data_IF_541564249832
#
_entry.id   IF_541564249832
#
_cell.length_a   1.000
_cell.length_b   1.000
_cell.length_c   1.000
_cell.angle_alpha   90.00
_cell.angle_beta   90.00
_cell.angle_gamma   90.00
#
_symmetry.space_group_name_H-M   'P 1'
#
loop_
_entity.id
_entity.type
_entity.pdbx_description
1 polymer ?
#
# COMPACT_ATOMS: atom_id res chain seq x y z
N UNK A 1 46.69 28.77 0.81
CA UNK A 1 45.61 28.00 1.03
C UNK A 1 44.34 27.91 0.11
N UNK A 2 43.80 27.37 -0.90
CA UNK A 2 42.30 27.36 -1.39
C UNK A 2 40.98 27.85 -0.47
N UNK A 3 40.40 28.68 -0.53
CA UNK A 3 39.22 28.74 -0.22
C UNK A 3 38.04 27.78 -0.49
N UNK A 4 37.64 27.21 0.26
CA UNK A 4 36.58 26.27 -0.14
C UNK A 4 35.22 27.22 -0.62
N UNK A 5 34.35 27.14 -1.91
CA UNK A 5 33.44 27.93 -2.79
C UNK A 5 32.20 28.03 -1.30
N UNK A 6 31.89 29.00 -1.20
CA UNK A 6 30.65 29.02 -0.37
C UNK A 6 29.64 28.56 -1.03
N UNK A 7 28.70 27.80 0.00
CA UNK A 7 27.28 26.85 -0.39
C UNK A 7 26.04 27.84 -0.60
N UNK A 8 26.23 28.09 -2.18
CA UNK A 8 24.65 28.98 -2.48
C UNK A 8 23.51 28.54 -1.68
N UNK A 9 23.16 28.86 -0.69
CA UNK A 9 21.64 28.28 -0.41
C UNK A 9 20.83 29.07 -1.60
N UNK A 10 19.58 27.44 -1.95
CA UNK A 10 18.80 28.14 -3.47
C UNK A 10 17.82 29.11 -2.62
N UNK A 11 17.58 30.19 -3.37
CA UNK A 11 16.54 30.77 -2.76
C UNK A 11 15.42 30.18 -3.48
N UNK A 12 14.21 29.87 -2.56
CA UNK A 12 12.83 29.66 -2.98
C UNK A 12 12.46 30.79 -2.90
N UNK A 13 12.41 31.31 -4.26
CA UNK A 13 11.22 32.46 -4.48
C UNK A 13 9.87 32.30 -4.46
N UNK A 14 9.24 31.00 -4.67
CA UNK A 14 7.94 30.84 -4.68
C UNK A 14 7.49 30.65 -2.91
N UNK A 15 6.26 31.04 -2.78
CA UNK A 15 5.49 30.98 -1.50
C UNK A 15 5.41 29.63 -1.60
N UNK A 16 5.09 28.65 -0.36
CA UNK A 16 4.52 27.18 -0.22
C UNK A 16 2.95 27.30 -0.79
N UNK A 17 2.92 26.77 -1.98
CA UNK A 17 1.20 26.93 -2.57
C UNK A 17 0.77 25.50 -1.43
N UNK A 18 -0.35 26.24 -1.02
CA UNK A 18 -0.98 25.16 0.05
C UNK A 18 -1.57 24.01 -0.85
N UNK A 19 -0.96 22.77 -0.93
CA UNK A 19 -2.15 21.94 -1.80
C UNK A 19 -3.26 21.54 -0.93
N UNK A 20 -4.23 21.73 -1.35
CA UNK A 20 -5.52 21.19 -0.75
C UNK A 20 -5.12 19.70 -0.28
N UNK A 21 -4.98 19.09 0.73
CA UNK A 21 -5.47 17.78 1.42
C UNK A 21 -6.35 17.61 0.62
N UNK A 22 -6.52 15.89 -0.08
CA UNK A 22 -7.59 15.83 -0.60
C UNK A 22 -8.56 15.50 1.26
N UNK A 23 -9.54 16.07 0.79
CA UNK A 23 -10.98 16.19 2.10
C UNK A 23 -11.28 14.60 2.08
N UNK A 24 -10.78 14.07 3.01
CA UNK A 24 -11.47 12.54 3.73
C UNK A 24 -12.86 13.07 3.32
N UNK A 25 -14.02 11.93 2.45
CA UNK A 25 -15.14 12.12 2.37
C UNK A 25 -15.84 11.84 3.82
N UNK A 26 -16.75 12.60 3.99
CA UNK A 26 -17.60 11.96 5.56
C UNK A 26 -17.77 11.10 5.37
N UNK A 27 -18.05 9.97 4.45
CA UNK A 27 -18.05 8.45 4.94
C UNK A 27 -16.90 7.48 5.02
N UNK A 28 -15.63 8.37 5.20
CA UNK A 28 -14.18 7.54 5.36
C UNK A 28 -13.63 6.99 4.04
N UNK A 29 -12.31 6.41 4.13
CA UNK A 29 -12.39 5.76 3.00
C UNK A 29 -13.09 4.53 2.67
N UNK A 30 -13.91 4.24 1.18
CA UNK A 30 -14.44 3.32 0.75
C UNK A 30 -14.14 2.37 1.38
N UNK A 31 -15.47 1.50 1.88
CA UNK A 31 -15.16 -0.57 2.05
C UNK A 31 -14.23 -0.33 0.95
N UNK A 32 -13.55 -1.43 1.56
CA UNK A 32 -12.64 -2.82 0.26
C UNK A 32 -13.60 -3.59 -0.30
N UNK A 33 -14.13 -3.44 -1.44
CA UNK A 33 -14.64 -5.06 -2.03
C UNK A 33 -13.87 -5.74 -2.72
N UNK A 34 -13.88 -7.10 -2.63
CA UNK A 34 -13.01 -8.23 -3.16
C UNK A 34 -13.35 -8.35 -4.20
N UNK A 35 -12.52 -8.41 -5.40
CA UNK A 35 -12.86 -8.90 -6.69
C UNK A 35 -12.24 -10.21 -7.12
N UNK A 36 -12.27 -10.26 -8.51
CA UNK A 36 -11.11 -11.40 -9.08
C UNK A 36 -10.80 -12.93 -8.02
N UNK A 37 -9.65 -12.82 -8.01
CA UNK A 37 -9.16 -14.03 -7.68
C UNK A 37 -8.47 -13.88 -6.24
N UNK A 38 -9.17 -12.85 -5.54
CA UNK A 38 -9.02 -12.42 -4.16
C UNK A 38 -10.13 -12.54 -3.49
N UNK A 39 -11.27 -12.49 -4.23
CA UNK A 39 -12.94 -13.00 -4.00
C UNK A 39 -13.01 -14.68 -3.96
N UNK A 40 -12.35 -15.39 -5.03
CA UNK A 40 -12.79 -16.55 -5.26
C UNK A 40 -11.59 -17.18 -4.24
N UNK A 41 -10.63 -16.83 -3.99
CA UNK A 41 -9.76 -17.45 -2.64
C UNK A 41 -10.25 -17.33 -1.59
N UNK A 42 -11.10 -15.87 -1.06
CA UNK A 42 -11.65 -16.24 0.62
C UNK A 42 -12.81 -17.01 -0.01
N UNK A 43 -13.61 -17.58 -0.83
CA UNK A 43 -15.18 -17.69 -1.34
C UNK A 43 -14.28 -19.40 -1.13
N UNK A 44 -13.40 -20.02 -2.33
CA UNK A 44 -12.73 -21.63 -1.74
C UNK A 44 -12.48 -21.85 -0.69
N UNK A 45 -11.71 -20.69 0.20
CA UNK A 45 -11.49 -21.42 1.39
C UNK A 45 -12.57 -21.41 2.50
N UNK A 46 -13.28 -20.76 2.10
CA UNK A 46 -14.82 -20.95 3.80
C UNK A 46 -15.38 -22.10 2.94
N UNK A 47 -15.40 -22.47 1.64
CA UNK A 47 -15.77 -23.57 1.55
C UNK A 47 -15.08 -25.21 1.47
N UNK A 48 -14.24 -24.91 1.37
CA UNK A 48 -13.36 -26.45 2.01
C UNK A 48 -12.96 -26.25 3.63
N UNK A 49 -12.91 -25.22 4.16
CA UNK A 49 -12.30 -25.30 5.68
C UNK A 49 -13.96 -24.28 6.73
N UNK A 50 -13.87 -25.07 7.85
CA UNK A 50 -14.58 -24.62 8.79
C UNK A 50 -13.94 -23.61 9.57
N UNK A 51 -14.36 -22.58 9.84
CA UNK A 51 -13.63 -21.23 10.41
C UNK A 51 -14.54 -20.45 11.41
N UNK A 52 -13.55 -20.76 12.35
CA UNK A 52 -14.70 -19.52 13.10
C UNK A 52 -14.00 -17.81 13.23
N UNK A 53 -15.09 -17.17 13.74
CA UNK A 53 -15.18 -15.83 13.47
C UNK A 53 -13.70 -15.45 13.40
N UNK A 54 -13.07 -15.64 14.09
CA UNK A 54 -11.98 -14.91 14.05
C UNK A 54 -10.74 -15.30 13.48
N UNK A 55 -10.54 -16.66 12.78
CA UNK A 55 -9.57 -17.23 11.48
C UNK A 55 -10.47 -16.75 10.37
N UNK A 56 -12.16 -16.50 10.19
CA UNK A 56 -12.64 -15.79 9.15
C UNK A 56 -12.25 -14.51 8.84
N UNK A 57 -12.31 -13.82 9.99
CA UNK A 57 -12.19 -12.28 9.84
C UNK A 57 -10.19 -12.35 9.71
N UNK A 58 -9.09 -12.94 10.21
CA UNK A 58 -7.95 -13.50 9.65
C UNK A 58 -7.75 -13.22 7.87
N UNK A 59 -8.29 -14.20 7.69
CA UNK A 59 -8.41 -14.52 5.94
C UNK A 59 -9.25 -13.75 5.16
N UNK A 60 -10.34 -12.58 5.82
CA UNK A 60 -10.92 -11.54 5.38
C UNK A 60 -10.08 -10.19 5.04
N UNK A 61 -9.17 -10.14 6.33
CA UNK A 61 -8.15 -8.89 6.37
C UNK A 61 -7.02 -9.31 5.20
N UNK A 62 -6.65 -10.83 5.13
CA UNK A 62 -5.86 -10.99 4.20
C UNK A 62 -6.15 -10.72 3.03
N UNK A 63 -7.27 -11.36 2.62
CA UNK A 63 -7.94 -11.19 0.93
C UNK A 63 -8.00 -9.46 0.55
N UNK A 64 -8.43 -8.38 1.84
CA UNK A 64 -8.68 -7.23 1.33
C UNK A 64 -7.16 -6.46 1.43
N UNK A 65 -6.00 -6.95 2.34
CA UNK A 65 -4.60 -6.28 1.73
C UNK A 65 -4.22 -6.92 0.52
N UNK A 66 -4.65 -8.16 0.06
CA UNK A 66 -4.17 -7.89 -1.23
C UNK A 66 -5.55 -7.41 -2.73
N UNK A 67 -6.29 -6.86 -1.97
CA UNK A 67 -7.31 -5.85 -2.95
C UNK A 67 -6.53 -4.85 -3.03
N UNK A 68 -6.18 -4.10 -2.06
CA UNK A 68 -5.05 -3.19 -2.04
C UNK A 68 -4.06 -3.20 -2.37
N UNK A 69 -3.29 -4.38 -1.98
CA UNK A 69 -1.91 -4.31 -3.19
C UNK A 69 -2.37 -4.30 -4.60
N UNK A 70 -3.61 -4.98 -5.26
CA UNK A 70 -3.81 -5.00 -6.45
C UNK A 70 -4.12 -3.21 -7.25
N UNK A 71 -4.99 -2.87 -6.26
CA UNK A 71 -5.40 -1.36 -6.83
C UNK A 71 -4.16 -0.18 -6.75
N UNK A 72 -2.88 -0.76 -5.93
CA UNK A 72 -1.95 0.03 -5.90
C UNK A 72 -1.00 -0.57 -7.35
N UNK A 73 -0.71 -1.55 -7.58
CA UNK A 73 -0.15 -2.12 -8.22
C UNK A 73 -0.67 -1.55 -9.75
N UNK A 74 -1.96 -1.33 -10.15
CA UNK A 74 -2.44 -0.94 -11.34
C UNK A 74 -1.67 0.70 -11.22
N UNK A 75 -1.57 1.24 -9.77
CA UNK A 75 -1.42 2.61 -10.03
C UNK A 75 0.04 3.04 -10.66
N UNK A 76 1.09 1.92 -9.84
CA UNK A 76 2.64 1.84 -10.04
C UNK A 76 2.96 1.35 -11.51
N UNK A 77 2.02 0.67 -12.37
CA UNK A 77 2.49 0.33 -13.40
C UNK A 77 2.14 1.50 -14.54
N UNK A 78 1.26 2.55 -14.31
CA UNK A 78 0.83 3.87 -15.39
C UNK A 78 1.89 4.73 -14.49
N UNK A 79 2.40 4.98 -13.08
CA UNK A 79 2.95 6.09 -12.42
C UNK A 79 4.72 5.36 -13.07
N UNK A 80 4.88 4.28 -13.02
CA UNK A 80 6.43 3.65 -12.80
C UNK A 80 6.75 3.56 -11.46
N UNK A 81 8.00 2.22 -11.12
CA UNK A 81 8.17 2.53 -9.17
C UNK A 81 9.07 3.20 -8.95
N UNK A 82 9.19 4.15 -9.82
CA UNK A 82 10.01 5.61 -9.01
C UNK A 82 9.73 6.46 -9.82
N UNK A 83 9.60 7.71 -9.55
CA UNK A 83 10.04 9.00 -9.84
C UNK A 83 11.05 10.04 -9.55
N UNK A 84 11.07 11.06 -10.08
CA UNK A 84 12.36 12.14 -10.07
C UNK A 84 11.66 13.18 -8.91
N UNK A 85 12.12 13.84 -8.00
CA UNK A 85 12.33 14.54 -7.14
C UNK A 85 12.18 16.14 -7.88
N UNK A 86 11.81 17.32 -7.18
CA UNK A 86 12.32 18.96 -8.05
C UNK A 86 13.70 18.84 -8.12
N UNK A 87 14.49 18.33 -7.22
CA UNK A 87 16.06 18.29 -7.55
C UNK A 87 16.88 17.14 -7.95
N UNK A 88 15.81 16.51 -9.15
CA UNK A 88 16.41 15.37 -9.67
C UNK A 88 16.72 14.51 -9.25
N UNK A 89 16.73 14.01 -8.18
CA UNK A 89 17.11 13.10 -7.15
C UNK A 89 16.03 11.74 -7.43
N UNK A 90 16.34 10.61 -7.57
CA UNK A 90 15.56 9.45 -8.05
C UNK A 90 15.19 8.60 -6.83
N UNK A 91 13.91 8.59 -6.36
CA UNK A 91 13.14 8.53 -5.43
C UNK A 91 11.82 7.03 -5.72
N UNK A 92 11.46 6.33 -4.26
CA UNK A 92 10.39 5.16 -4.88
C UNK A 92 8.88 5.66 -5.19
N UNK A 93 8.38 5.18 -5.72
CA UNK A 93 6.99 5.81 -5.72
C UNK A 93 6.36 5.54 -4.82
N UNK A 94 5.57 6.19 -3.80
CA UNK A 94 4.65 5.68 -3.12
C UNK A 94 4.19 5.11 -2.75
N UNK A 95 3.21 4.71 -3.96
CA UNK A 95 1.77 3.46 -4.40
C UNK A 95 2.76 2.26 -4.48
N UNK A 96 3.57 1.87 -4.96
CA UNK A 96 4.92 1.01 -4.85
C UNK A 96 5.38 0.54 -3.86
N UNK A 97 5.85 1.36 -2.91
CA UNK A 97 6.29 1.26 -1.20
C UNK A 97 4.73 0.66 0.00
N UNK A 98 3.41 0.84 -0.55
CA UNK A 98 2.40 0.46 0.10
C UNK A 98 2.06 -0.42 -0.37
N UNK A 99 2.35 -1.07 -1.89
CA UNK A 99 1.86 -2.25 -2.33
C UNK A 99 2.56 -3.12 -1.73
N UNK A 100 3.99 -2.91 -1.68
CA UNK A 100 4.69 -4.42 -0.97
C UNK A 100 4.12 -4.42 0.95
N UNK A 101 4.38 -3.40 1.72
CA UNK A 101 3.51 -3.73 2.57
C UNK A 101 2.19 -3.97 2.65
N UNK A 102 1.51 -3.59 1.92
CA UNK A 102 0.21 -4.90 2.05
C UNK A 102 0.34 -6.52 1.60
N UNK A 103 1.23 -6.70 0.54
CA UNK A 103 1.38 -7.63 0.33
C UNK A 103 2.14 -8.34 1.53
N UNK A 104 3.10 -7.35 1.98
CA UNK A 104 3.79 -8.46 3.62
C UNK A 104 2.45 -8.63 4.46
N UNK A 105 1.78 -7.48 4.46
CA UNK A 105 0.64 -7.74 5.64
C UNK A 105 -0.09 -8.74 5.47
N UNK A 106 -0.44 -9.32 4.04
CA UNK A 106 -1.51 -10.40 3.34
C UNK A 106 -0.60 -11.56 4.03
N UNK A 107 0.82 -12.01 3.16
CA UNK A 107 1.76 -12.96 3.78
C UNK A 107 1.55 -13.30 5.29
N UNK A 108 1.95 -12.18 5.66
CA UNK A 108 1.73 -12.73 7.39
C UNK A 108 0.80 -12.82 8.08
N UNK A 109 -0.28 -12.19 7.60
CA UNK A 109 -2.00 -13.33 8.57
C UNK A 109 -2.44 -13.73 7.64
N UNK A 110 -1.97 -14.43 6.54
CA UNK A 110 -2.12 -16.22 6.05
C UNK A 110 -1.42 -16.86 6.93
N UNK A 111 0.06 -16.61 7.22
CA UNK A 111 1.03 -17.30 7.96
C UNK A 111 0.18 -17.37 9.08
N UNK A 112 -0.29 -16.66 10.02
CA UNK A 112 -0.96 -16.28 11.16
C UNK A 112 -1.82 -17.39 10.68
N UNK A 113 -3.17 -17.31 9.78
CA UNK A 113 -3.99 -18.44 9.90
C UNK A 113 -3.47 -19.81 9.75
N UNK A 114 -2.64 -20.00 8.83
CA UNK A 114 -1.73 -21.37 8.45
C UNK A 114 -1.48 -21.88 10.20
N UNK A 115 -0.98 -20.82 11.13
CA UNK A 115 0.05 -21.76 12.10
C UNK A 115 -1.26 -22.11 13.14
N UNK A 116 -2.50 -21.21 13.01
CA UNK A 116 -3.63 -21.61 13.95
C UNK A 116 -4.45 -23.46 13.50
N UNK A 117 -4.16 -23.60 12.20
CA UNK A 117 -4.48 -25.19 11.81
C UNK A 117 -3.31 -26.12 12.02
N UNK A 118 -2.56 -25.75 12.23
CA UNK A 118 -1.14 -26.77 12.80
C UNK A 118 -1.43 -27.44 14.25
N UNK A 119 -1.75 -26.47 15.07
CA UNK A 119 -2.15 -26.33 16.67
C UNK A 119 -3.50 -26.88 17.11
#
# INVERSE_FOLDING_TARGET
>A
MPRKPGTSRAKHTLPPVAMPLPTATPDGPASIVLTGDRRRLFDDILVRYTLDAANEALLKSACESLERAAQLTEQVNRDGPTFKDRFGAVRVNPAAQLERDFRGLAARTLQQLATRFEG
#
